data_IF_580934910216
#
_entry.id   IF_580934910216
#
_cell.length_a   1.000
_cell.length_b   1.000
_cell.length_c   1.000
_cell.angle_alpha   90.00
_cell.angle_beta   90.00
_cell.angle_gamma   90.00
#
_symmetry.space_group_name_H-M   'P 1'
#
loop_
_entity.id
_entity.type
_entity.pdbx_description
1 polymer ?
#
# COMPACT_ATOMS: atom_id res chain seq x y z
N UNK A 1 10.32 22.28 -18.82
CA UNK A 1 11.87 21.37 -17.79
C UNK A 1 12.50 21.16 -19.08
N UNK A 2 14.31 22.23 -18.18
CA UNK A 2 15.10 22.44 -19.14
C UNK A 2 15.81 21.25 -19.14
N UNK A 3 17.06 21.61 -19.50
CA UNK A 3 18.14 20.28 -19.76
C UNK A 3 18.78 20.47 -18.53
N UNK A 4 18.99 21.35 -17.42
CA UNK A 4 19.26 21.17 -16.07
C UNK A 4 18.08 20.24 -15.27
N UNK A 5 17.19 20.59 -15.32
CA UNK A 5 16.04 20.12 -14.59
C UNK A 5 15.54 18.46 -14.95
N UNK A 6 15.95 17.99 -15.75
CA UNK A 6 16.26 16.35 -16.13
C UNK A 6 17.07 16.23 -16.01
N UNK A 7 18.17 16.52 -15.85
CA UNK A 7 19.68 15.91 -15.31
C UNK A 7 19.34 15.82 -13.54
N UNK A 8 18.94 16.84 -12.96
CA UNK A 8 18.71 17.03 -11.41
C UNK A 8 17.42 15.60 -11.22
N UNK A 9 16.64 16.02 -12.02
CA UNK A 9 15.60 14.30 -11.59
C UNK A 9 16.26 13.30 -12.08
N UNK A 10 17.33 13.03 -13.05
CA UNK A 10 18.26 11.92 -13.11
C UNK A 10 18.71 11.44 -11.68
N UNK A 11 19.75 12.57 -11.14
CA UNK A 11 20.14 12.32 -10.11
C UNK A 11 19.53 12.05 -8.96
N UNK A 12 18.25 12.41 -8.66
CA UNK A 12 17.33 11.87 -7.79
C UNK A 12 16.82 10.60 -7.74
N UNK A 13 16.57 10.11 -9.13
CA UNK A 13 16.24 8.86 -9.58
C UNK A 13 17.24 7.96 -8.97
N UNK A 14 18.36 8.26 -9.43
CA UNK A 14 19.67 7.63 -9.49
C UNK A 14 19.85 6.99 -7.82
N UNK A 15 19.67 8.04 -7.08
CA UNK A 15 19.81 7.84 -5.64
C UNK A 15 19.33 6.88 -4.93
N UNK A 16 18.01 6.59 -5.76
CA UNK A 16 16.77 5.51 -5.46
C UNK A 16 16.83 4.27 -6.07
N UNK A 17 18.33 4.24 -7.15
CA UNK A 17 18.03 2.64 -7.83
C UNK A 17 18.33 1.64 -6.78
N UNK A 18 18.02 0.33 -7.47
CA UNK A 18 17.99 -0.53 -6.42
C UNK A 18 19.19 -0.81 -6.94
N UNK A 19 20.22 -1.61 -5.66
CA UNK A 19 21.47 -1.75 -5.50
C UNK A 19 21.43 -3.19 -5.25
N UNK A 20 22.65 -3.88 -6.12
CA UNK A 20 22.99 -5.04 -5.57
C UNK A 20 23.50 -5.21 -3.86
N UNK A 21 22.71 -6.08 -2.66
CA UNK A 21 23.22 -5.75 -1.55
C UNK A 21 24.59 -5.55 -1.05
N UNK A 22 24.87 -4.46 -0.46
CA UNK A 22 26.16 -3.95 0.44
C UNK A 22 27.37 -2.95 0.26
N UNK A 23 27.39 -2.07 -0.74
CA UNK A 23 27.48 -0.70 -0.85
C UNK A 23 27.15 0.03 -0.19
N UNK A 24 28.82 0.80 0.60
CA UNK A 24 28.53 1.79 1.32
C UNK A 24 27.65 3.23 -0.06
N UNK A 25 26.61 3.55 0.67
CA UNK A 25 26.14 4.70 -0.15
C UNK A 25 25.60 4.62 -1.34
N UNK A 26 24.40 3.03 -1.25
CA UNK A 26 23.58 2.49 -1.87
C UNK A 26 22.40 3.12 -1.39
N UNK A 27 21.24 2.71 -2.28
CA UNK A 27 20.19 3.16 -2.16
C UNK A 27 18.95 2.93 -0.53
N UNK A 28 19.72 1.63 -0.20
CA UNK A 28 19.28 0.73 1.14
C UNK A 28 19.60 1.97 2.48
N UNK A 29 21.04 2.20 1.91
CA UNK A 29 21.39 3.02 3.00
C UNK A 29 21.00 4.34 3.37
N UNK A 30 20.46 5.61 2.19
CA UNK A 30 19.78 6.70 1.90
C UNK A 30 18.44 6.39 2.49
N UNK A 31 18.00 5.22 2.35
CA UNK A 31 16.02 4.87 2.85
C UNK A 31 16.22 4.54 4.69
N UNK A 32 17.22 3.78 4.83
CA UNK A 32 17.21 3.26 6.16
C UNK A 32 17.92 4.93 7.08
N UNK A 33 18.62 5.74 6.55
CA UNK A 33 19.17 7.23 6.51
C UNK A 33 17.45 7.60 7.08
N UNK A 34 16.54 8.24 5.77
CA UNK A 34 15.77 8.81 5.80
C UNK A 34 14.82 7.98 7.15
N UNK A 35 14.27 6.97 7.39
CA UNK A 35 13.48 6.50 8.25
C UNK A 35 13.79 7.20 9.86
N UNK A 36 15.01 6.96 10.08
CA UNK A 36 16.15 7.27 10.94
C UNK A 36 15.89 8.79 11.20
N UNK A 37 15.58 9.18 10.06
CA UNK A 37 15.79 11.09 10.47
C UNK A 37 14.14 11.43 10.55
N UNK A 38 13.54 10.32 9.86
CA UNK A 38 11.91 10.71 10.24
C UNK A 38 11.51 10.56 11.48
N UNK A 39 11.63 9.29 11.93
CA UNK A 39 11.52 9.18 13.30
C UNK A 39 11.75 9.92 14.14
N UNK A 40 13.35 10.51 14.51
CA UNK A 40 13.48 11.34 15.08
C UNK A 40 12.69 12.83 15.16
N UNK A 41 12.49 13.47 14.16
CA UNK A 41 11.62 14.52 13.95
C UNK A 41 10.27 14.41 14.07
N UNK A 42 9.67 13.06 13.70
CA UNK A 42 8.17 12.98 14.69
C UNK A 42 7.69 11.40 14.85
N UNK A 43 8.17 11.37 16.35
CA UNK A 43 8.53 10.05 16.83
C UNK A 43 7.32 9.27 16.80
N UNK A 44 5.72 10.11 16.42
CA UNK A 44 4.56 9.31 16.33
C UNK A 44 4.25 8.84 14.81
N UNK A 45 5.14 9.03 14.28
CA UNK A 45 4.95 8.58 12.70
C UNK A 45 5.46 6.72 12.85
N UNK A 46 6.32 6.63 13.76
CA UNK A 46 6.70 4.81 13.70
C UNK A 46 5.59 3.83 14.39
N UNK A 47 4.80 4.75 15.24
CA UNK A 47 3.43 3.73 15.35
C UNK A 47 2.37 3.51 13.88
N UNK A 48 2.41 3.96 12.90
CA UNK A 48 2.20 3.68 11.97
C UNK A 48 3.03 2.82 11.22
N UNK A 49 4.13 2.38 11.65
CA UNK A 49 4.63 1.19 10.60
C UNK A 49 4.56 -0.09 11.48
N UNK A 50 4.87 -1.32 10.51
CA UNK A 50 5.25 -2.44 11.57
C UNK A 50 6.61 -2.30 11.96
N UNK A 51 6.85 -3.32 13.42
CA UNK A 51 7.94 -3.68 14.15
C UNK A 51 9.20 -3.68 13.12
N UNK A 52 9.02 -4.77 11.86
CA UNK A 52 10.16 -5.39 11.03
C UNK A 52 9.78 -3.76 9.59
N UNK A 53 10.82 -3.14 9.45
CA UNK A 53 10.72 -2.02 8.38
C UNK A 53 11.53 -2.69 7.15
N UNK A 54 11.88 -4.02 6.58
CA UNK A 54 12.81 -4.17 5.71
C UNK A 54 12.13 -4.05 4.53
N UNK A 55 11.15 -5.09 5.08
CA UNK A 55 9.91 -4.85 2.77
C UNK A 55 9.50 -2.92 2.76
N UNK A 56 9.42 -2.78 4.14
CA UNK A 56 8.52 -1.44 3.56
C UNK A 56 10.09 -0.29 3.00
N UNK A 57 11.51 -0.64 3.24
CA UNK A 57 12.03 0.68 3.20
C UNK A 57 12.91 0.01 1.75
N UNK A 58 12.60 -1.38 1.03
CA UNK A 58 12.42 -1.71 -0.22
C UNK A 58 11.43 -1.02 -1.26
N UNK A 59 10.47 -1.14 -0.65
CA UNK A 59 8.88 -0.54 -1.00
C UNK A 59 9.23 1.00 -1.93
N UNK A 60 9.51 1.47 -0.50
CA UNK A 60 9.50 2.84 -0.25
C UNK A 60 10.65 3.28 -1.51
N UNK A 61 11.71 2.98 -1.64
CA UNK A 61 12.97 3.20 -2.26
C UNK A 61 12.31 2.73 -3.90
N UNK A 62 11.72 1.62 -3.80
CA UNK A 62 11.59 1.11 -5.27
C UNK A 62 10.19 2.31 -6.04
N UNK A 63 9.34 2.32 -4.72
CA UNK A 63 8.16 3.51 -5.55
C UNK A 63 8.86 4.57 -5.50
N UNK A 64 10.27 5.19 -5.27
CA UNK A 64 10.71 7.15 -5.50
C UNK A 64 11.37 6.41 -6.84
N UNK A 65 12.02 5.53 -6.77
CA UNK A 65 12.96 5.48 -8.20
C UNK A 65 12.13 5.28 -9.62
N UNK A 66 10.48 4.61 -9.27
CA UNK A 66 9.87 4.78 -10.48
C UNK A 66 9.14 6.31 -10.34
N UNK A 67 8.76 6.45 -9.37
CA UNK A 67 8.19 8.24 -9.47
C UNK A 67 9.17 8.70 -10.56
N UNK A 68 10.66 8.88 -10.07
CA UNK A 68 11.61 10.17 -10.80
C UNK A 68 11.86 9.26 -12.12
N UNK A 69 11.66 7.77 -12.85
CA UNK A 69 11.62 7.50 -13.42
C UNK A 69 10.65 8.02 -14.55
N UNK A 70 9.39 8.12 -14.10
CA UNK A 70 8.40 8.31 -15.08
C UNK A 70 8.48 10.20 -14.97
N UNK A 71 8.73 10.92 -14.41
CA UNK A 71 8.99 12.23 -14.19
C UNK A 71 10.09 12.50 -15.13
N UNK A 72 11.26 11.69 -15.08
CA UNK A 72 12.29 11.74 -16.27
C UNK A 72 12.13 11.39 -17.39
N UNK A 73 10.84 10.76 -17.72
CA UNK A 73 10.60 10.10 -19.17
C UNK A 73 9.10 11.12 -19.60
N UNK A 74 9.14 12.15 -18.62
CA UNK A 74 7.61 13.17 -18.86
C UNK A 74 6.53 12.90 -18.91
N UNK A 75 6.14 11.37 -18.37
CA UNK A 75 5.06 10.52 -18.08
C UNK A 75 4.38 10.73 -16.88
N UNK A 76 3.53 12.43 -17.06
CA UNK A 76 3.62 12.47 -15.68
C UNK A 76 1.63 12.11 -15.58
N UNK A 77 1.35 11.59 -16.21
CA UNK A 77 -0.23 11.19 -15.73
C UNK A 77 -0.32 9.21 -15.16
N UNK A 78 0.49 8.94 -15.06
CA UNK A 78 0.97 7.70 -14.78
C UNK A 78 1.73 7.72 -12.93
N UNK A 79 2.23 8.63 -12.89
CA UNK A 79 2.69 8.22 -11.69
C UNK A 79 1.82 9.55 -10.61
N UNK A 80 0.94 10.61 -11.21
CA UNK A 80 0.11 10.86 -10.25
C UNK A 80 -1.48 10.08 -10.32
N UNK A 81 -1.80 9.20 -10.91
CA UNK A 81 -2.60 7.92 -10.68
C UNK A 81 -2.04 7.20 -10.00
N UNK A 82 -0.90 6.68 -9.87
CA UNK A 82 -0.29 5.92 -8.93
C UNK A 82 -0.46 6.73 -7.34
N UNK A 83 0.34 7.86 -7.36
CA UNK A 83 0.39 8.29 -6.21
C UNK A 83 -1.10 8.63 -5.15
N UNK A 84 -2.30 9.17 -6.28
CA UNK A 84 -3.61 9.16 -5.67
C UNK A 84 -4.11 7.93 -4.94
N UNK A 85 -3.89 6.99 -5.79
CA UNK A 85 -4.08 5.91 -5.20
C UNK A 85 -3.53 5.08 -3.88
N UNK A 86 -2.31 5.66 -4.12
CA UNK A 86 -1.67 5.15 -3.29
C UNK A 86 -1.82 7.14 -1.57
N UNK A 87 -2.13 7.58 -2.07
CA UNK A 87 -3.08 8.79 -0.70
C UNK A 87 -4.31 7.83 -0.28
N UNK A 88 -5.25 7.73 -1.23
CA UNK A 88 -6.48 7.00 -0.49
C UNK A 88 -6.07 5.04 0.17
N UNK A 89 -4.97 4.64 -0.06
CA UNK A 89 -4.29 4.00 0.31
C UNK A 89 -4.25 3.76 1.67
N UNK A 90 -3.23 5.18 2.01
CA UNK A 90 -2.60 5.73 3.10
C UNK A 90 -3.66 6.17 4.78
N UNK A 91 -4.81 6.37 4.23
CA UNK A 91 -5.92 6.54 5.22
C UNK A 91 -6.20 5.63 6.16
N UNK A 92 -5.64 4.22 5.86
CA UNK A 92 -6.28 2.83 6.55
C UNK A 92 -4.72 3.05 7.67
N UNK A 93 -3.51 3.59 7.44
CA UNK A 93 -2.75 3.71 9.02
C UNK A 93 -3.06 4.96 9.49
N UNK A 94 -4.11 5.99 9.11
CA UNK A 94 -4.18 6.89 9.96
C UNK A 94 -3.12 8.14 9.56
N UNK A 95 -2.65 8.30 8.39
CA UNK A 95 -1.53 9.09 8.29
C UNK A 95 -2.34 10.55 8.28
N UNK A 96 -1.68 11.89 8.72
CA UNK A 96 -2.18 12.75 8.56
C UNK A 96 -1.36 13.78 7.82
N UNK A 97 -1.61 15.08 7.63
CA UNK A 97 -1.27 16.09 6.52
C UNK A 97 0.47 16.38 7.49
N UNK A 98 0.77 16.55 8.62
CA UNK A 98 1.73 17.05 9.35
C UNK A 98 2.78 15.94 8.87
N UNK A 99 2.00 14.86 9.21
CA UNK A 99 2.98 13.74 8.48
C UNK A 99 3.60 13.78 7.15
N UNK A 100 2.83 14.12 6.21
CA UNK A 100 3.80 13.98 4.74
C UNK A 100 4.85 15.98 4.85
N UNK A 101 4.30 16.81 5.83
CA UNK A 101 5.30 17.52 6.17
C UNK A 101 6.85 17.12 6.88
N UNK A 102 6.55 16.24 7.67
CA UNK A 102 7.71 16.41 8.25
C UNK A 102 8.37 14.77 7.22
N UNK A 103 7.89 13.76 6.89
CA UNK A 103 8.46 13.17 5.51
C UNK A 103 9.10 13.97 4.86
N UNK A 104 8.46 15.41 3.74
CA UNK A 104 9.86 16.23 3.33
C UNK A 104 10.82 16.64 3.81
N UNK A 105 10.54 17.35 4.82
CA UNK A 105 12.08 17.63 5.37
C UNK A 105 12.68 16.80 5.52
N UNK A 106 12.18 15.74 6.44
CA UNK A 106 13.03 14.30 6.41
C UNK A 106 13.48 14.28 4.85
N UNK A 107 13.06 13.75 4.73
CA UNK A 107 13.75 13.23 3.00
C UNK A 107 15.11 14.25 2.58
N UNK A 108 14.36 15.80 2.44
CA UNK A 108 14.81 16.39 1.81
C UNK A 108 16.47 16.98 2.58
N UNK A 109 16.61 16.99 3.75
CA UNK A 109 17.42 16.52 5.27
C UNK A 109 18.79 15.26 3.98
N UNK A 110 18.12 14.19 4.23
CA UNK A 110 18.72 13.06 4.11
C UNK A 110 19.35 13.01 2.71
N UNK A 111 18.69 13.28 1.43
CA UNK A 111 19.14 13.60 0.49
C UNK A 111 20.44 14.61 0.07
N UNK A 112 20.45 15.79 0.86
CA UNK A 112 21.54 16.58 0.54
C UNK A 112 22.73 15.93 1.46
N UNK A 113 22.87 15.37 2.58
CA UNK A 113 23.56 15.01 3.34
C UNK A 113 23.98 13.46 2.48
N UNK A 114 23.35 12.39 1.33
CA UNK A 114 23.71 11.69 0.89
C UNK A 114 24.01 11.90 -0.63
N UNK A 115 23.58 12.48 -1.09
CA UNK A 115 24.44 13.64 -2.43
C UNK A 115 25.85 14.19 -2.57
N UNK A 116 25.73 14.85 -1.34
CA UNK A 116 26.72 16.02 -1.36
C UNK A 116 27.24 16.87 -2.07
N UNK A 117 28.32 16.45 -2.81
CA UNK A 117 28.92 16.92 -3.78
C UNK A 117 27.93 17.50 -5.36
N UNK A 118 27.08 16.22 -5.30
CA UNK A 118 25.94 16.37 -6.12
C UNK A 118 24.52 17.19 -5.86
N UNK A 119 24.84 17.65 -4.62
CA UNK A 119 23.52 18.65 -4.43
C UNK A 119 23.74 19.82 -4.45
N UNK A 120 23.30 19.83 -5.91
CA UNK A 120 23.47 21.34 -6.23
C UNK A 120 21.95 22.15 -6.02
N UNK A 121 21.81 23.63 -6.39
CA UNK A 121 20.46 24.25 -6.11
C UNK A 121 19.37 23.83 -7.55
N UNK A 122 20.00 23.84 -8.52
CA UNK A 122 19.15 22.73 -9.13
C UNK A 122 17.98 21.39 -8.74
N UNK A 123 19.23 20.90 -8.06
CA UNK A 123 19.03 19.00 -7.19
C UNK A 123 17.77 19.61 -6.31
N UNK A 124 18.34 20.59 -5.67
CA UNK A 124 17.04 20.56 -4.61
C UNK A 124 16.04 21.20 -4.63
N UNK A 125 15.81 22.10 -6.02
CA UNK A 125 15.09 22.45 -6.55
C UNK A 125 13.92 21.54 -7.01
N UNK A 126 14.47 20.84 -7.70
CA UNK A 126 13.83 19.50 -8.02
C UNK A 126 13.46 18.09 -7.29
N UNK A 127 14.60 18.34 -6.03
CA UNK A 127 13.63 17.62 -4.57
C UNK A 127 12.41 18.18 -4.58
N UNK A 128 12.60 19.65 -4.25
CA UNK A 128 11.26 20.33 -3.35
C UNK A 128 10.50 20.17 -4.53
N UNK A 129 10.13 20.77 -5.61
CA UNK A 129 9.00 20.74 -6.93
C UNK A 129 8.38 19.20 -6.43
N UNK A 130 9.28 17.88 -6.79
CA UNK A 130 8.58 16.56 -6.77
C UNK A 130 8.16 16.49 -5.56
N UNK A 131 9.02 16.54 -4.29
CA UNK A 131 8.16 16.50 -3.06
C UNK A 131 6.63 16.75 -2.63
N UNK A 132 7.00 18.08 -3.63
CA UNK A 132 5.58 18.83 -3.00
C UNK A 132 4.30 18.04 -4.20
N UNK A 133 4.82 17.67 -5.10
CA UNK A 133 3.91 16.91 -6.15
C UNK A 133 3.44 15.90 -5.58
N UNK A 134 4.31 15.28 -5.22
CA UNK A 134 3.85 13.62 -4.30
C UNK A 134 3.15 13.82 -3.49
N UNK A 135 3.41 14.71 -2.81
CA UNK A 135 3.11 14.94 -1.02
C UNK A 135 1.35 15.42 -1.45
N UNK A 136 1.27 16.62 -1.79
CA UNK A 136 0.61 17.11 -2.31
C UNK A 136 -1.10 16.30 -3.38
N UNK A 137 -0.63 15.73 -4.41
CA UNK A 137 -1.48 14.45 -4.98
C UNK A 137 -1.85 13.58 -3.85
N UNK A 138 -0.84 12.96 -3.06
CA UNK A 138 -1.53 12.20 -2.28
C UNK A 138 -2.40 12.32 -0.86
N UNK A 139 -2.13 13.86 -0.33
CA UNK A 139 -2.85 14.57 0.87
C UNK A 139 -4.46 14.87 -0.29
N UNK A 140 -4.40 15.59 -1.43
CA UNK A 140 -5.03 15.77 -2.04
C UNK A 140 -6.58 14.79 -2.40
N UNK A 141 -6.02 13.71 -2.66
CA UNK A 141 -6.70 12.14 -3.05
C UNK A 141 -7.30 11.50 -1.49
N UNK A 142 -6.43 11.60 -0.56
CA UNK A 142 -7.10 11.21 0.69
C UNK A 142 -8.35 12.22 1.21
N UNK A 143 -7.63 13.44 1.21
CA UNK A 143 -9.38 14.28 1.62
C UNK A 143 -10.04 13.96 0.86
N UNK A 144 -10.37 14.11 -0.90
CA UNK A 144 -11.34 13.46 -1.70
C UNK A 144 -11.85 12.34 -1.74
N UNK A 145 -11.25 11.52 -0.84
CA UNK A 145 -11.90 10.07 -0.60
C UNK A 145 -13.73 10.09 0.55
N UNK A 146 -14.34 10.66 0.08
CA UNK A 146 -15.74 10.53 0.92
C UNK A 146 -16.05 9.09 1.62
N UNK A 147 -15.75 8.16 1.33
CA UNK A 147 -15.16 6.94 2.48
C UNK A 147 -15.18 7.14 3.23
N UNK A 148 -15.02 5.92 4.11
CA UNK A 148 -14.27 5.92 5.42
C UNK A 148 -12.82 5.61 5.49
N UNK A 149 -11.81 5.76 6.48
CA UNK A 149 -10.85 5.28 6.46
C UNK A 149 -10.21 3.59 6.10
N UNK A 150 -11.50 2.93 6.54
CA UNK A 150 -11.17 1.37 6.95
C UNK A 150 -12.80 1.23 7.44
N UNK A 151 -13.28 -0.26 6.92
CA UNK A 151 -14.68 -0.81 7.63
C UNK A 151 -14.29 -1.61 8.91
N UNK A 152 -14.83 -1.15 10.36
CA UNK A 152 -14.76 -2.51 10.78
C UNK A 152 -15.49 -3.30 10.81
N UNK A 153 -15.32 -4.60 10.68
CA UNK A 153 -16.10 -6.19 10.91
C UNK A 153 -15.74 -7.20 12.18
N UNK A 154 -17.20 -7.84 12.73
CA UNK A 154 -17.06 -8.85 13.65
C UNK A 154 -16.66 -10.04 13.05
N UNK A 155 -15.65 -10.73 13.24
CA UNK A 155 -15.87 -12.65 12.65
C UNK A 155 -17.44 -13.15 13.04
N UNK A 156 -17.95 -13.32 12.69
CA UNK A 156 -19.11 -14.61 13.01
C UNK A 156 -19.23 -15.94 12.69
N UNK A 157 -18.40 -16.04 11.74
CA UNK A 157 -17.99 -17.43 10.99
C UNK A 157 -16.50 -17.89 11.26
N UNK A 158 -15.66 -18.95 11.66
CA UNK A 158 -14.73 -19.21 11.03
C UNK A 158 -14.19 -20.67 10.87
N UNK A 159 -14.53 -21.21 9.93
CA UNK A 159 -14.38 -22.31 9.26
C UNK A 159 -13.27 -23.04 8.73
N UNK A 160 -12.61 -23.77 9.71
CA UNK A 160 -11.20 -24.68 8.77
C UNK A 160 -11.53 -25.52 7.91
N UNK A 161 -11.41 -25.97 6.75
CA UNK A 161 -12.25 -26.16 6.15
C UNK A 161 -10.51 -27.80 5.72
N UNK A 162 -9.50 -27.43 5.76
CA UNK A 162 -7.86 -28.18 5.77
C UNK A 162 -6.84 -27.60 6.55
N UNK A 163 -5.76 -28.13 6.95
CA UNK A 163 -5.04 -27.86 7.62
C UNK A 163 -4.67 -26.45 7.47
N UNK A 164 -4.93 -26.08 6.21
CA UNK A 164 -3.58 -25.02 5.77
C UNK A 164 -4.96 -23.93 4.90
N UNK A 165 -6.37 -24.12 5.08
CA UNK A 165 -7.79 -23.40 4.45
C UNK A 165 -8.71 -22.89 5.39
N UNK A 166 -8.71 -21.99 5.73
CA UNK A 166 -10.30 -21.02 6.40
C UNK A 166 -10.77 -20.29 5.84
N UNK A 167 -12.45 -20.32 5.88
CA UNK A 167 -13.48 -19.90 4.84
C UNK A 167 -13.57 -18.88 6.72
N UNK A 168 -13.36 -17.63 6.23
CA UNK A 168 -14.04 -16.51 7.50
C UNK A 168 -15.32 -15.63 6.88
N UNK A 169 -15.79 -15.70 8.00
CA UNK A 169 -17.43 -14.59 7.62
C UNK A 169 -16.65 -13.35 8.78
N UNK A 170 -17.05 -12.66 7.96
CA UNK A 170 -17.24 -11.07 8.87
C UNK A 170 -18.76 -10.88 8.41
N UNK A 171 -19.32 -9.82 9.78
CA UNK A 171 -20.43 -9.17 9.62
C UNK A 171 -19.57 -7.39 9.82
N UNK A 172 -19.85 -6.56 8.88
CA UNK A 172 -19.41 -5.35 9.12
C UNK A 172 -20.08 -4.34 10.10
N UNK A 173 -19.56 -3.24 10.14
CA UNK A 173 -20.47 -2.37 10.96
C UNK A 173 -21.01 -1.88 10.06
N UNK A 174 -21.09 -1.39 8.83
CA UNK A 174 -21.83 -0.61 7.89
C UNK A 174 -21.71 -1.43 6.47
N UNK A 175 -22.28 -1.12 5.42
CA UNK A 175 -22.06 -1.44 3.88
C UNK A 175 -20.47 -1.29 3.56
N UNK A 176 -20.25 -1.76 2.89
CA UNK A 176 -18.79 -1.45 2.21
C UNK A 176 -19.15 -1.57 0.40
N UNK A 177 -19.65 -0.81 -0.37
CA UNK A 177 -19.67 -0.50 -1.59
C UNK A 177 -18.05 -1.12 -2.43
N UNK A 178 -18.35 -2.42 -3.01
CA UNK A 178 -17.36 -3.05 -3.77
C UNK A 178 -18.13 -3.89 -5.18
N UNK A 179 -17.17 -4.00 -5.92
CA UNK A 179 -17.56 -4.68 -7.06
C UNK A 179 -16.73 -6.54 -6.83
N UNK A 180 -17.27 -7.28 -7.43
CA UNK A 180 -16.91 -8.80 -7.49
C UNK A 180 -15.62 -8.44 -8.38
N UNK A 181 -14.54 -9.63 -7.86
CA UNK A 181 -13.64 -9.59 -8.21
C UNK A 181 -12.45 -8.22 -7.92
N UNK A 182 -13.20 -7.52 -7.16
CA UNK A 182 -11.86 -6.95 -6.52
C UNK A 182 -11.35 -7.06 -5.17
N UNK A 183 -10.64 -6.37 -4.46
CA UNK A 183 -10.02 -7.20 -3.22
C UNK A 183 -9.35 -5.90 -1.94
N UNK A 184 -9.62 -6.40 -1.27
CA UNK A 184 -9.54 -5.58 0.04
C UNK A 184 -8.04 -5.59 1.52
N UNK A 185 -7.32 -4.62 1.67
CA UNK A 185 -6.53 -4.88 2.68
C UNK A 185 -7.02 -5.45 4.03
N UNK A 186 -7.13 -6.38 4.57
CA UNK A 186 -7.26 -6.77 5.93
C UNK A 186 -6.01 -6.66 7.23
N UNK A 187 -6.86 -6.27 8.44
CA UNK A 187 -5.69 -6.08 9.68
C UNK A 187 -6.56 -6.85 10.57
N UNK A 188 -5.90 -8.02 11.19
CA UNK A 188 -6.35 -8.94 12.74
C UNK A 188 -6.31 -8.34 13.72
N UNK A 189 -6.33 -8.89 14.69
CA UNK A 189 -6.06 -7.88 16.05
C UNK A 189 -4.90 -9.16 16.26
N UNK A 190 -4.39 -10.42 15.85
CA UNK A 190 -3.26 -11.13 16.07
C UNK A 190 -2.47 -10.59 15.79
N UNK A 191 -2.28 -9.43 14.14
CA UNK A 191 -1.14 -8.96 13.80
C UNK A 191 -1.24 -7.42 13.78
N UNK A 192 -0.87 -6.84 14.36
CA UNK A 192 -1.39 -5.22 14.11
C UNK A 192 -0.78 -4.59 13.88
N UNK A 193 -1.18 -3.78 13.21
CA UNK A 193 0.12 -2.87 11.91
C UNK A 193 0.28 -3.71 10.59
N UNK A 194 -0.26 -5.03 10.64
CA UNK A 194 -0.13 -6.05 9.77
C UNK A 194 -0.97 -6.18 8.56
N UNK A 195 -1.06 -5.70 7.23
CA UNK A 195 -2.41 -5.38 6.40
C UNK A 195 -1.93 -6.28 5.23
N UNK A 196 -2.57 -7.33 4.75
CA UNK A 196 -2.93 -8.66 3.52
C UNK A 196 -3.93 -8.51 2.86
N UNK A 197 -3.39 -8.56 1.20
CA UNK A 197 -4.67 -8.30 0.49
C UNK A 197 -5.62 -9.62 0.30
N UNK A 198 -7.07 -9.68 0.85
CA UNK A 198 -7.92 -10.51 0.41
C UNK A 198 -8.77 -10.65 -0.51
N UNK A 199 -9.38 -10.89 -1.69
CA UNK A 199 -10.26 -10.93 -2.46
C UNK A 199 -11.75 -11.48 -1.72
N UNK A 200 -12.64 -10.87 -1.64
CA UNK A 200 -14.39 -11.25 -0.88
C UNK A 200 -14.77 -12.36 -1.87
N UNK A 201 -14.93 -13.29 -1.56
CA UNK A 201 -15.47 -14.43 -2.28
C UNK A 201 -17.29 -14.75 -2.42
N UNK A 202 -17.70 -13.32 -1.95
CA UNK A 202 -18.99 -13.11 -2.42
C UNK A 202 -19.45 -11.68 -2.81
N UNK A 203 -20.35 -10.92 -3.40
CA UNK A 203 -20.97 -9.94 -4.05
C UNK A 203 -21.14 -9.03 -2.94
N UNK A 204 -20.94 -7.80 -2.90
CA UNK A 204 -21.25 -6.83 -1.90
C UNK A 204 -22.78 -6.89 -1.50
N UNK A 205 -22.68 -7.27 0.06
CA UNK A 205 -24.40 -7.59 0.56
C UNK A 205 -24.69 -6.34 1.47
N UNK A 206 -25.97 -5.86 0.88
CA UNK A 206 -26.52 -4.79 2.14
C UNK A 206 -27.15 -5.07 2.89
N UNK A 207 -26.71 -6.57 3.85
CA UNK A 207 -26.78 -7.22 5.18
C UNK A 207 -25.53 -6.92 5.57
N UNK A 208 -24.25 -6.04 4.81
CA UNK A 208 -23.01 -6.04 5.84
C UNK A 208 -22.55 -7.48 5.77
N UNK A 209 -22.62 -8.22 5.19
CA UNK A 209 -21.77 -10.01 5.45
C UNK A 209 -20.47 -9.58 4.38
N UNK A 210 -19.58 -10.17 4.79
CA UNK A 210 -18.41 -10.70 3.83
C UNK A 210 -17.78 -11.79 4.39
N UNK A 211 -17.05 -12.83 3.03
CA UNK A 211 -16.86 -13.99 3.08
C UNK A 211 -15.26 -14.51 2.26
N UNK A 212 -14.04 -14.64 3.32
CA UNK A 212 -12.90 -14.74 2.76
C UNK A 212 -12.26 -16.03 2.83
N UNK A 213 -11.90 -17.05 1.53
CA UNK A 213 -10.85 -17.95 1.39
C UNK A 213 -9.72 -17.52 2.19
N UNK A 214 -9.08 -17.99 3.05
CA UNK A 214 -7.78 -17.80 3.37
C UNK A 214 -6.76 -19.21 3.50
N UNK A 215 -5.63 -19.15 2.70
CA UNK A 215 -4.87 -20.18 2.75
C UNK A 215 -3.75 -19.50 3.68
N UNK A 216 -2.94 -20.33 4.71
CA UNK A 216 -1.58 -20.72 5.68
C UNK A 216 -0.56 -20.41 3.96
N UNK A 217 0.53 -19.26 4.14
CA UNK A 217 1.39 -19.31 3.82
C UNK A 217 2.90 -19.56 4.54
N UNK A 218 3.53 -20.67 4.25
CA UNK A 218 4.47 -20.64 5.09
C UNK A 218 5.51 -19.80 5.28
N UNK A 219 5.94 -19.22 6.24
CA UNK A 219 6.32 -18.48 7.23
C UNK A 219 5.80 -17.01 6.68
N UNK A 220 4.02 -16.50 6.78
CA UNK A 220 3.24 -15.95 6.67
C UNK A 220 2.73 -15.80 7.99
N UNK A 221 2.85 -14.50 8.67
CA UNK A 221 2.44 -14.53 10.11
C UNK A 221 0.59 -14.09 10.16
N UNK A 222 0.40 -13.28 9.11
CA UNK A 222 -1.25 -12.74 9.26
C UNK A 222 -1.85 -13.88 8.50
N UNK A 223 -1.38 -15.17 7.66
CA UNK A 223 -2.07 -15.91 7.24
C UNK A 223 -2.03 -16.95 7.79
N UNK A 224 -1.16 -17.24 8.76
CA UNK A 224 -1.08 -18.30 9.75
C UNK A 224 -2.06 -18.27 10.89
N UNK A 225 -2.26 -16.69 11.24
CA UNK A 225 -2.76 -15.71 12.51
C UNK A 225 -4.69 -16.12 11.91
N UNK A 226 -4.49 -16.13 10.88
CA UNK A 226 -6.11 -15.93 10.32
C UNK A 226 -6.55 -18.04 10.32
N UNK A 227 -5.90 -18.54 9.81
CA UNK A 227 -5.98 -19.81 9.87
C UNK A 227 -6.30 -20.85 11.03
N UNK A 228 -5.28 -20.09 12.45
CA UNK A 228 -5.31 -20.73 13.20
C UNK A 228 -5.79 -20.06 14.44
N UNK A 229 -5.79 -19.21 14.53
CA UNK A 229 -5.97 -18.38 15.73
C UNK A 229 -7.46 -17.36 15.88
N UNK A 230 -7.82 -16.74 14.54
CA UNK A 230 -8.98 -15.93 13.99
C UNK A 230 -10.51 -16.87 15.10
N UNK A 231 -10.80 -16.51 15.65
CA UNK A 231 -12.02 -16.70 16.51
C UNK A 231 -13.69 -15.61 15.90
N UNK A 232 -14.81 -16.29 16.20
CA UNK A 232 -15.87 -15.15 16.23
C UNK A 232 -16.08 -14.37 17.72
N UNK A 233 -15.98 -13.32 16.97
CA UNK A 233 -16.16 -12.14 18.06
C UNK A 233 -14.69 -11.72 18.00
N UNK A 234 -13.64 -11.73 16.69
CA UNK A 234 -12.79 -11.05 16.40
C UNK A 234 -13.23 -10.17 15.50
N UNK A 235 -12.12 -8.55 16.12
CA UNK A 235 -12.20 -7.44 15.04
C UNK A 235 -11.24 -7.21 14.44
N UNK A 236 -11.72 -7.09 12.73
CA UNK A 236 -10.87 -7.52 11.64
C UNK A 236 -11.00 -5.33 10.95
N UNK A 237 -9.94 -4.84 10.37
CA UNK A 237 -10.33 -3.73 10.20
C UNK A 237 -10.13 -4.18 8.50
N UNK A 238 -10.99 -3.31 7.42
CA UNK A 238 -10.45 -3.83 5.89
C UNK A 238 -10.39 -2.40 5.32
N UNK A 239 -9.79 -2.22 4.57
CA UNK A 239 -9.39 -1.31 3.67
C UNK A 239 -10.35 -0.79 2.92
N UNK A 240 -10.39 0.29 1.69
CA UNK A 240 -11.65 0.58 0.22
C UNK A 240 -10.72 -0.42 -0.32
N UNK A 241 -11.91 -0.80 -1.39
CA UNK A 241 -11.40 -1.68 -2.23
C UNK A 241 -10.84 -1.17 -3.62
N UNK A 242 -9.66 -2.13 -4.19
CA UNK A 242 -8.95 -2.24 -5.01
C UNK A 242 -9.24 -3.00 -6.12
N UNK A 243 -8.77 -3.37 -7.59
CA UNK A 243 -8.38 -3.85 -8.27
C UNK A 243 -9.31 -4.09 -9.12
N UNK A 244 -9.54 -4.24 -10.73
CA UNK A 244 -10.67 -4.51 -11.50
C UNK A 244 -10.74 -5.40 -12.06
N UNK A 245 -10.52 -6.84 -11.70
CA UNK A 245 -10.87 -7.61 -12.22
C UNK A 245 -12.41 -8.02 -12.86
N UNK A 246 -12.85 -7.86 -13.87
CA UNK A 246 -14.20 -7.98 -14.42
C UNK A 246 -15.17 -9.18 -15.35
N UNK A 247 -15.65 -8.84 -15.44
CA UNK A 247 -16.34 -10.30 -16.80
C UNK A 247 -16.97 -9.20 -17.61
N UNK A 248 -16.80 -9.25 -19.04
CA UNK A 248 -17.50 -8.60 -20.15
C UNK A 248 -18.61 -9.66 -20.06
N UNK A 249 -19.76 -8.77 -19.64
CA UNK A 249 -21.34 -10.26 -19.87
C UNK A 249 -21.71 -9.65 -21.27
N UNK A 250 -21.04 -9.07 -22.24
CA UNK A 250 -21.66 -8.94 -23.74
C UNK A 250 -20.03 -9.18 -24.69
N UNK A 251 -19.60 -10.12 -23.67
CA UNK A 251 -18.25 -10.69 -24.48
C UNK A 251 -17.99 -12.08 -24.99
N UNK A 252 -19.11 -12.83 -24.79
CA UNK A 252 -19.28 -14.05 -25.26
C UNK A 252 -19.05 -15.00 -23.93
N UNK A 253 -18.84 -16.54 -24.20
CA UNK A 253 -18.12 -17.39 -23.71
C UNK A 253 -16.78 -17.53 -22.64
N UNK A 254 -16.76 -17.45 -21.59
CA UNK A 254 -15.87 -16.70 -20.20
C UNK A 254 -15.65 -18.04 -19.92
N UNK A 255 -13.69 -18.47 -19.97
CA UNK A 255 -13.42 -19.64 -18.88
C UNK A 255 -12.87 -18.70 -17.90
N UNK A 256 -12.89 -19.33 -16.69
CA UNK A 256 -12.42 -18.79 -15.47
C UNK A 256 -11.67 -19.83 -15.03
N UNK A 257 -10.26 -19.93 -14.62
CA UNK A 257 -9.15 -21.05 -14.40
C UNK A 257 -8.65 -19.94 -12.96
N UNK A 258 -8.94 -21.30 -12.29
CA UNK A 258 -8.45 -20.61 -10.20
C UNK A 258 -7.55 -21.33 -10.14
N UNK A 259 -6.25 -20.80 -9.53
CA UNK A 259 -5.16 -21.76 -8.55
C UNK A 259 -5.77 -21.17 -7.35
N UNK A 260 -5.93 -22.24 -6.16
CA UNK A 260 -6.02 -22.22 -4.82
C UNK A 260 -7.03 -21.36 -4.34
N UNK A 261 -6.48 -20.22 -3.20
CA UNK A 261 -8.11 -19.42 -3.23
C UNK A 261 -8.34 -18.39 -4.11
N UNK A 262 -7.55 -18.68 -4.86
CA UNK A 262 -8.35 -17.22 -6.53
C UNK A 262 -9.24 -18.00 -6.95
N UNK A 263 -9.46 -18.97 -6.75
CA UNK A 263 -11.44 -18.94 -6.54
C UNK A 263 -12.35 -18.44 -6.33
N UNK A 264 -11.66 -17.81 -4.72
CA UNK A 264 -12.81 -16.87 -4.22
C UNK A 264 -13.75 -15.31 -4.61
N UNK A 265 -12.32 -14.66 -6.09
CA UNK A 265 -13.15 -13.64 -6.42
C UNK A 265 -13.76 -13.83 -7.27
N UNK A 266 -13.30 -15.12 -7.95
CA UNK A 266 -14.31 -15.92 -9.54
C UNK A 266 -15.38 -16.38 -8.81
N UNK A 267 -15.80 -16.61 -7.62
CA UNK A 267 -16.66 -17.19 -6.99
C UNK A 267 -17.69 -16.12 -7.09
N UNK A 268 -17.38 -15.01 -5.97
CA UNK A 268 -17.97 -13.72 -6.59
C UNK A 268 -18.41 -13.23 -7.71
N UNK A 269 -17.97 -12.96 -8.84
CA UNK A 269 -18.10 -13.03 -10.14
C UNK A 269 -19.33 -13.80 -10.57
N UNK A 270 -19.33 -15.45 -10.72
CA UNK A 270 -20.69 -15.65 -10.95
C UNK A 270 -21.79 -15.93 -9.93
N UNK A 271 -21.62 -15.24 -8.68
CA UNK A 271 -22.83 -15.04 -8.16
C UNK A 271 -23.64 -13.27 -8.05
#
# INVERSE_FOLDING_TARGET
>A
MSLEDADALRVLRDAFAPCDAGRPGDSGDLVHRFYTHWFALDPSVRDLFPPEMGAQRVAFGHALHWVYGELVARRAQEPVAFLAQLGRDHRKYGVLPRHYQTLGRALLATLRSHLDAAWTDAVEDAARTSLNLITGVMSGAADADEGPAWWDGTVIGHLRVSRDLAVVRLRLDQPMPYHPGQYVNVQVPQCPRRWRYLSPAIPADPGCGIEFHVRLVPGGLVSTAIVNETRPGDRWRLSSPHGGLRVDRDGGDVLMVAGSTGLAPLRALIM
#
